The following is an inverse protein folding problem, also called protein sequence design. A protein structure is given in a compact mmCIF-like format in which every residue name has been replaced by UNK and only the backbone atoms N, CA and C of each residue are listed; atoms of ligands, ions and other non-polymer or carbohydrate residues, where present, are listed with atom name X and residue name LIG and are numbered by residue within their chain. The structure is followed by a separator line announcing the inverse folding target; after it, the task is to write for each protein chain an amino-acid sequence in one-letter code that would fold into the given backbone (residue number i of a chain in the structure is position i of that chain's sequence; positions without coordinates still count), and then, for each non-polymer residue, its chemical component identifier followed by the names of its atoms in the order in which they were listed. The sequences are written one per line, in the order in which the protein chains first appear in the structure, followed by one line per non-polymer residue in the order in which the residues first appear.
data_IF_650827297506
#
_entry.id   IF_650827297506
#
_cell.length_a   1.000
_cell.length_b   1.000
_cell.length_c   1.000
_cell.angle_alpha   90.00
_cell.angle_beta   90.00
_cell.angle_gamma   90.00
#
_symmetry.space_group_name_H-M   'P 1'
#
loop_
_entity.id
_entity.type
_entity.pdbx_description
1 polymer ?
#
# COMPACT_ATOMS: atom_id res chain seq x y z
N UNK A 1 0.19 29.45 81.51
CA UNK A 1 -0.25 29.27 79.79
C UNK A 1 -0.33 27.89 79.43
N UNK A 2 -1.60 27.56 79.23
CA UNK A 2 -2.10 26.22 78.45
C UNK A 2 -2.42 24.82 79.39
N UNK A 3 -3.27 24.78 79.65
CA UNK A 3 -3.90 23.26 79.35
C UNK A 3 -4.53 22.95 77.98
N UNK A 4 -5.18 21.37 77.99
CA UNK A 4 -5.00 20.12 78.01
C UNK A 4 -4.87 19.27 76.72
N UNK A 5 -4.86 17.67 77.32
CA UNK A 5 -5.41 16.38 76.85
C UNK A 5 -5.41 16.30 75.26
N UNK A 6 -4.87 15.62 74.80
CA UNK A 6 -4.91 14.75 73.55
C UNK A 6 -6.23 13.46 73.52
N UNK A 7 -7.51 14.08 72.83
CA UNK A 7 -7.85 12.95 72.30
C UNK A 7 -8.28 13.09 70.50
N UNK A 8 -7.86 11.62 70.07
CA UNK A 8 -8.61 12.20 69.04
C UNK A 8 -8.86 10.81 68.69
N UNK A 9 -9.75 10.85 67.58
CA UNK A 9 -11.02 9.69 67.13
C UNK A 9 -9.86 8.81 66.36
N UNK A 10 -10.93 7.84 65.83
CA UNK A 10 -10.39 6.89 64.64
C UNK A 10 -11.20 7.15 63.43
N UNK A 11 -10.39 6.86 62.31
CA UNK A 11 -10.85 7.22 61.34
C UNK A 11 -10.24 6.05 60.36
N UNK A 12 -10.79 5.15 59.53
CA UNK A 12 -10.27 4.10 58.52
C UNK A 12 -9.56 4.94 57.43
N UNK A 13 -8.75 5.64 56.74
CA UNK A 13 -8.21 5.87 55.75
C UNK A 13 -8.32 4.61 54.66
N UNK A 14 -9.16 5.41 53.79
CA UNK A 14 -9.16 4.05 51.98
C UNK A 14 -8.30 4.82 51.56
N UNK A 15 -7.08 3.88 51.44
CA UNK A 15 -5.80 3.45 50.57
C UNK A 15 -6.53 3.30 49.46
N UNK A 16 -6.67 3.96 48.86
CA UNK A 16 -6.96 3.62 47.10
C UNK A 16 -5.33 3.63 46.42
N UNK A 17 -4.91 2.47 46.91
CA UNK A 17 -4.20 1.77 45.72
C UNK A 17 -4.91 2.01 44.37
N UNK A 18 -4.83 3.26 43.54
CA UNK A 18 -4.80 3.30 41.86
C UNK A 18 -3.74 3.30 41.45
N UNK A 19 -3.51 1.35 41.04
CA UNK A 19 -2.55 0.85 40.48
C UNK A 19 -2.82 1.91 38.45
N UNK A 20 -1.67 2.07 38.49
CA UNK A 20 -1.55 3.09 37.23
C UNK A 20 -1.11 1.60 36.18
N UNK A 21 -1.98 1.40 35.53
CA UNK A 21 -1.34 0.45 34.64
C UNK A 21 -0.83 1.30 33.62
N UNK A 22 0.62 1.16 33.15
CA UNK A 22 0.68 2.00 31.95
C UNK A 22 0.49 1.38 30.87
N UNK A 23 0.38 2.87 30.53
CA UNK A 23 -0.81 3.37 29.26
C UNK A 23 0.08 2.59 27.92
N UNK A 24 -0.93 1.19 27.46
CA UNK A 24 -0.26 0.87 26.37
C UNK A 24 0.75 1.02 25.52
N UNK A 25 1.90 0.69 26.03
CA UNK A 25 2.97 1.40 24.60
C UNK A 25 2.96 0.27 23.25
N UNK A 26 2.24 0.81 22.33
CA UNK A 26 2.07 -0.07 21.28
C UNK A 26 3.13 -0.89 20.84
N UNK A 27 3.55 -1.84 21.25
CA UNK A 27 4.45 -2.98 20.33
C UNK A 27 4.86 -2.30 19.25
N UNK A 28 6.09 -2.06 18.98
CA UNK A 28 6.05 -1.48 17.57
C UNK A 28 5.85 -3.03 16.47
N UNK A 29 5.27 -2.95 15.65
CA UNK A 29 5.07 -4.25 14.52
C UNK A 29 6.22 -5.09 14.25
N UNK A 30 5.86 -6.32 15.06
CA UNK A 30 7.36 -6.99 15.31
C UNK A 30 7.41 -7.43 13.74
N UNK A 31 8.62 -7.64 12.76
CA UNK A 31 8.74 -8.03 12.02
C UNK A 31 9.05 -9.29 11.81
N UNK A 32 8.31 -10.30 10.77
CA UNK A 32 8.64 -11.58 10.42
C UNK A 32 9.23 -11.71 9.86
N UNK A 33 9.50 -13.16 9.81
CA UNK A 33 10.28 -13.96 8.49
C UNK A 33 9.64 -13.93 7.04
N UNK A 34 8.07 -13.74 7.18
CA UNK A 34 7.29 -13.25 5.97
C UNK A 34 6.77 -12.20 5.86
N UNK A 35 7.06 -10.97 6.47
CA UNK A 35 8.12 -9.94 5.91
C UNK A 35 8.85 -10.24 5.09
N UNK A 36 10.33 -10.44 5.45
CA UNK A 36 10.84 -10.30 4.62
C UNK A 36 11.30 -11.08 3.02
N UNK A 37 10.26 -12.40 3.03
CA UNK A 37 9.60 -12.88 2.21
C UNK A 37 8.68 -12.14 1.26
N UNK A 38 7.83 -11.10 1.60
CA UNK A 38 7.31 -10.55 1.15
C UNK A 38 8.08 -9.15 0.66
N UNK A 39 9.12 -8.91 1.28
CA UNK A 39 9.87 -7.63 0.76
C UNK A 39 10.66 -8.63 -0.76
N UNK A 40 10.99 -9.56 -0.10
CA UNK A 40 12.08 -10.49 -1.51
C UNK A 40 11.06 -10.35 -2.99
N UNK A 41 9.79 -10.94 -2.33
CA UNK A 41 8.96 -10.46 -3.59
C UNK A 41 8.08 -9.36 -4.11
N UNK A 42 8.46 -8.38 -3.03
CA UNK A 42 8.19 -6.76 -3.89
C UNK A 42 9.18 -6.27 -4.72
N UNK A 43 10.56 -6.52 -4.42
CA UNK A 43 11.79 -6.64 -4.99
C UNK A 43 11.82 -6.98 -6.52
N UNK A 44 10.92 -8.46 -6.17
CA UNK A 44 11.46 -9.31 -7.68
C UNK A 44 9.96 -8.48 -8.74
N UNK A 45 9.40 -8.15 -8.32
CA UNK A 45 7.90 -7.38 -9.04
C UNK A 45 8.74 -6.15 -9.19
N UNK A 46 9.19 -5.09 -8.43
CA UNK A 46 9.54 -3.94 -8.88
C UNK A 46 10.78 -4.12 -9.76
N UNK A 47 11.43 -5.47 -10.31
CA UNK A 47 12.54 -5.57 -11.34
C UNK A 47 13.95 -5.46 -10.84
N UNK A 48 14.13 -5.45 -9.85
CA UNK A 48 15.45 -5.32 -8.61
C UNK A 48 15.93 -6.31 -8.91
N UNK A 49 17.46 -5.97 -8.80
CA UNK A 49 18.28 -6.59 -9.50
C UNK A 49 18.74 -8.01 -8.89
N UNK A 50 19.52 -9.05 -9.69
CA UNK A 50 19.79 -9.87 -8.62
C UNK A 50 20.96 -9.81 -7.40
N UNK A 51 21.76 -8.73 -8.26
CA UNK A 51 22.20 -8.71 -6.67
C UNK A 51 21.62 -7.90 -5.24
N UNK A 52 20.75 -6.85 -5.98
CA UNK A 52 19.85 -6.44 -4.70
C UNK A 52 18.87 -7.30 -3.74
N UNK A 53 17.92 -8.78 -4.76
CA UNK A 53 18.12 -9.49 -3.97
C UNK A 53 18.18 -10.68 -3.26
N UNK A 54 19.75 -10.82 -3.59
CA UNK A 54 20.56 -11.54 -2.83
C UNK A 54 20.93 -10.94 -1.71
N UNK A 55 21.22 -9.19 -1.52
CA UNK A 55 21.06 -8.74 -0.44
C UNK A 55 19.95 -8.93 0.74
N UNK A 56 18.91 -8.92 -0.17
CA UNK A 56 17.54 -9.56 0.98
C UNK A 56 17.45 -10.97 1.31
N UNK A 57 17.87 -12.10 0.81
CA UNK A 57 18.45 -13.52 1.11
C UNK A 57 19.28 -13.62 2.21
N UNK A 58 20.50 -12.69 2.23
CA UNK A 58 21.40 -12.67 3.24
C UNK A 58 21.15 -11.74 4.23
N UNK A 59 20.56 -10.87 4.16
CA UNK A 59 19.24 -9.93 5.79
C UNK A 59 18.51 -11.25 6.23
N UNK A 60 17.47 -11.43 5.56
CA UNK A 60 16.56 -12.79 5.86
C UNK A 60 17.49 -13.99 6.67
N UNK A 61 18.54 -14.56 6.42
CA UNK A 61 19.17 -15.34 7.54
C UNK A 61 19.63 -15.23 8.27
N UNK A 62 20.63 -14.33 8.50
CA UNK A 62 21.19 -13.06 9.55
C UNK A 62 19.62 -13.24 10.95
N UNK A 63 18.64 -12.30 10.38
CA UNK A 63 17.01 -12.47 10.93
C UNK A 63 17.01 -13.93 11.40
N UNK A 64 17.07 -15.15 10.76
CA UNK A 64 16.83 -15.96 11.11
C UNK A 64 18.31 -16.50 12.74
N UNK A 65 18.69 -16.44 12.43
CA UNK A 65 20.35 -16.68 13.46
C UNK A 65 19.96 -15.51 14.51
N UNK A 66 19.08 -15.03 14.54
CA UNK A 66 18.72 -13.92 16.12
C UNK A 66 19.18 -12.18 15.72
N UNK A 67 19.72 -12.03 14.69
CA UNK A 67 20.12 -10.61 14.13
C UNK A 67 19.15 -9.80 14.04
N UNK A 68 19.34 -8.83 14.80
CA UNK A 68 18.05 -8.05 14.60
C UNK A 68 17.93 -6.97 13.24
N UNK A 69 16.88 -6.32 12.76
CA UNK A 69 17.14 -5.51 11.69
C UNK A 69 17.58 -4.07 11.85
N UNK A 70 18.58 -3.51 11.28
CA UNK A 70 19.05 -2.12 10.76
C UNK A 70 17.70 -1.55 10.67
N UNK A 71 17.58 -0.11 11.29
CA UNK A 71 16.86 0.62 11.01
C UNK A 71 16.80 1.10 9.19
N UNK A 72 17.97 1.11 8.60
CA UNK A 72 18.25 1.30 7.30
C UNK A 72 17.43 0.18 6.26
N UNK A 73 17.50 -0.98 6.88
CA UNK A 73 16.96 -2.42 6.43
C UNK A 73 15.51 -2.06 6.31
N UNK A 74 15.03 -1.48 7.62
CA UNK A 74 13.33 -1.46 7.54
C UNK A 74 13.21 -0.42 6.80
N UNK A 75 13.75 0.85 6.61
CA UNK A 75 13.30 1.85 5.86
C UNK A 75 12.90 0.98 4.70
N UNK A 76 13.90 0.73 3.74
CA UNK A 76 14.22 0.06 2.51
C UNK A 76 13.05 -1.00 2.26
N UNK A 77 13.12 -2.07 3.33
CA UNK A 77 11.57 -2.52 3.00
C UNK A 77 10.52 -2.09 3.05
N UNK A 78 10.50 -1.63 3.96
CA UNK A 78 9.03 -0.65 3.73
C UNK A 78 8.66 0.36 2.70
N UNK A 79 9.57 0.85 1.59
CA UNK A 79 10.04 1.77 0.77
C UNK A 79 9.63 0.62 -0.46
N UNK A 80 10.32 -0.49 -0.58
CA UNK A 80 9.59 -1.32 -1.79
C UNK A 80 8.25 -1.77 -1.45
N UNK A 81 7.85 -2.34 -0.39
CA UNK A 81 6.27 -2.73 -0.10
C UNK A 81 5.75 -1.71 -0.97
N UNK A 82 5.82 -0.27 0.13
CA UNK A 82 5.17 0.58 -0.79
C UNK A 82 4.93 1.20 -2.09
N UNK A 83 6.27 0.96 -2.53
CA UNK A 83 6.03 1.55 -3.75
C UNK A 83 5.91 0.24 -4.77
N UNK A 84 5.44 -1.11 -4.52
CA UNK A 84 4.77 -2.26 -4.98
C UNK A 84 3.14 -1.81 -4.61
N UNK A 85 2.83 -1.67 -3.49
CA UNK A 85 1.64 -1.33 -3.33
C UNK A 85 1.26 0.03 -4.07
N UNK A 86 1.40 1.26 -4.28
CA UNK A 86 0.93 2.19 -5.17
C UNK A 86 1.31 1.86 -7.02
N UNK A 87 1.64 0.70 -7.40
CA UNK A 87 1.91 0.30 -8.93
C UNK A 87 1.06 -0.72 -9.01
N UNK A 88 0.40 -1.74 -8.09
CA UNK A 88 -0.56 -2.55 -8.02
C UNK A 88 -2.06 -1.88 -7.88
N UNK A 89 -2.33 -0.37 -6.99
CA UNK A 89 -3.04 0.15 -6.99
C UNK A 89 -3.68 1.35 -8.31
N UNK A 90 -2.39 1.35 -9.03
CA UNK A 90 -2.34 2.22 -10.61
C UNK A 90 -3.17 1.41 -11.21
N UNK A 91 -1.82 0.07 -11.20
CA UNK A 91 -2.56 -0.91 -12.84
C UNK A 91 -4.18 -1.26 -12.49
N UNK A 92 -4.24 -1.24 -11.19
CA UNK A 92 -5.88 -1.78 -11.41
C UNK A 92 -6.84 -0.61 -11.36
N UNK A 93 -6.60 0.25 -11.44
CA UNK A 93 -6.68 1.70 -12.13
C UNK A 93 -6.75 1.72 -13.68
N UNK A 94 -5.81 1.73 -13.99
CA UNK A 94 -5.68 1.56 -15.51
C UNK A 94 -6.68 0.48 -15.90
N UNK A 95 -6.37 -0.60 -15.64
CA UNK A 95 -7.58 -1.73 -16.18
C UNK A 95 -8.89 -1.70 -15.76
N UNK A 96 -8.95 -0.99 -14.71
CA UNK A 96 -10.90 -0.27 -14.63
C UNK A 96 -11.06 0.93 -15.65
N UNK A 97 -9.91 1.53 -15.91
CA UNK A 97 -10.06 2.57 -17.16
C UNK A 97 -10.20 1.64 -18.34
N UNK A 98 -9.77 0.59 -18.78
CA UNK A 98 -10.00 0.19 -19.73
C UNK A 98 -10.79 -1.18 -20.37
N UNK A 99 -11.58 -1.56 -18.77
CA UNK A 99 -12.83 -1.96 -18.57
C UNK A 99 -14.30 -1.32 -19.25
N UNK A 100 -14.25 -0.03 -18.68
CA UNK A 100 -15.26 0.67 -19.01
C UNK A 100 -15.20 1.64 -20.32
N UNK A 101 -13.80 2.05 -20.90
CA UNK A 101 -14.06 3.27 -21.70
C UNK A 101 -12.98 3.18 -22.95
N UNK A 102 -12.72 1.65 -22.28
CA UNK A 102 -10.99 0.90 -23.20
C UNK A 102 -11.71 0.18 -24.56
N UNK A 103 -10.95 -0.10 -25.86
CA UNK A 103 -11.67 -1.09 -26.56
C UNK A 103 -10.78 -2.39 -26.33
N UNK A 104 -11.78 -3.30 -26.38
CA UNK A 104 -10.58 -4.62 -26.18
C UNK A 104 -10.95 -5.58 -27.52
N UNK A 105 -9.71 -6.42 -27.96
CA UNK A 105 -9.58 -7.31 -28.33
C UNK A 105 -9.11 -8.76 -27.89
N UNK A 106 -8.54 -9.84 -28.41
CA UNK A 106 -8.80 -10.95 -27.93
C UNK A 106 -7.60 -11.11 -26.96
N UNK A 107 -6.91 -10.49 -26.92
CA UNK A 107 -5.12 -10.83 -26.52
C UNK A 107 -4.80 -8.74 -26.19
N UNK A 108 -5.56 -7.68 -26.10
CA UNK A 108 -5.11 -6.85 -25.55
C UNK A 108 -6.65 -5.82 -25.45
N UNK A 109 -6.15 -5.20 -24.23
CA UNK A 109 -6.96 -3.73 -23.85
C UNK A 109 -6.84 -2.42 -24.30
N UNK A 110 -6.96 -1.89 -24.66
CA UNK A 110 -6.22 -0.31 -25.31
C UNK A 110 -6.92 0.91 -24.75
N UNK A 111 -6.97 1.74 -24.56
CA UNK A 111 -7.49 3.40 -24.01
C UNK A 111 -6.78 4.69 -24.29
N UNK A 112 -7.45 5.20 -25.75
CA UNK A 112 -6.81 6.51 -25.88
C UNK A 112 -7.44 7.27 -25.42
N UNK A 113 -6.65 7.92 -23.74
CA UNK A 113 -6.81 8.98 -23.27
C UNK A 113 -6.58 10.31 -23.84
N UNK A 114 -6.75 11.34 -23.17
CA UNK A 114 -6.75 12.78 -23.65
C UNK A 114 -5.06 12.90 -23.51
N UNK A 115 -4.57 12.52 -22.15
CA UNK A 115 -3.13 12.69 -21.98
C UNK A 115 -2.31 11.05 -21.85
N UNK A 116 -3.04 10.86 -21.32
CA UNK A 116 -2.37 9.17 -21.38
C UNK A 116 -2.97 7.87 -22.06
N UNK A 117 -2.39 7.05 -22.41
CA UNK A 117 -2.73 5.98 -23.28
C UNK A 117 -2.41 5.05 -22.38
N UNK A 118 -3.68 4.01 -22.33
CA UNK A 118 -3.32 2.70 -21.67
C UNK A 118 -3.39 1.20 -22.59
N UNK A 119 -2.84 0.21 -22.29
CA UNK A 119 -2.59 -0.89 -22.68
C UNK A 119 -2.11 -1.80 -22.45
N UNK A 120 -3.11 -3.16 -21.81
CA UNK A 120 -2.55 -4.31 -20.96
C UNK A 120 -3.44 -5.36 -21.86
N UNK A 121 -2.29 -6.53 -21.06
CA UNK A 121 -3.00 -7.86 -21.16
C UNK A 121 -2.81 -8.05 -19.82
N UNK A 122 -4.26 -9.06 -18.98
CA UNK A 122 -4.60 -9.12 -18.07
C UNK A 122 -3.25 -10.63 -17.74
N UNK A 123 -3.83 -12.13 -18.87
CA UNK A 123 -3.22 -12.98 -18.97
C UNK A 123 -1.57 -13.18 -18.99
N UNK A 124 -1.30 -12.34 -19.50
CA UNK A 124 0.08 -12.04 -20.17
C UNK A 124 1.04 -10.72 -18.55
N UNK A 125 -0.15 -10.73 -17.85
CA UNK A 125 -0.02 -9.70 -16.87
C UNK A 125 0.72 -8.17 -17.40
N UNK A 126 0.49 -7.77 -18.62
CA UNK A 126 1.45 -6.63 -19.29
C UNK A 126 0.51 -5.61 -18.81
N UNK A 127 1.01 -4.33 -18.82
CA UNK A 127 0.70 -3.05 -18.68
C UNK A 127 1.88 -1.65 -19.13
N UNK A 128 1.39 -0.97 -20.33
CA UNK A 128 1.78 0.23 -20.54
C UNK A 128 0.99 1.40 -20.36
N UNK A 129 1.36 2.45 -19.56
CA UNK A 129 1.26 3.61 -19.28
C UNK A 129 1.91 4.70 -19.91
N UNK A 130 1.15 5.46 -20.80
CA UNK A 130 2.46 6.42 -21.90
C UNK A 130 1.71 7.47 -22.17
N UNK A 131 2.33 8.61 -22.16
CA UNK A 131 1.75 10.22 -22.62
C UNK A 131 1.62 9.95 -24.33
N UNK A 132 0.92 11.12 -24.46
CA UNK A 132 1.07 11.58 -26.14
C UNK A 132 2.03 11.42 -26.87
N UNK A 133 3.09 11.86 -26.03
CA UNK A 133 4.78 12.53 -26.72
C UNK A 133 5.04 11.07 -26.66
N UNK A 134 4.75 9.84 -26.35
CA UNK A 134 5.49 8.77 -26.30
C UNK A 134 6.04 8.50 -25.48
N UNK A 135 6.34 9.02 -24.11
CA UNK A 135 6.76 9.11 -22.88
C UNK A 135 6.28 8.01 -22.04
N UNK A 136 6.96 6.89 -22.06
CA UNK A 136 6.21 5.86 -20.84
C UNK A 136 6.90 6.30 -19.61
N UNK A 137 5.43 5.80 -19.16
CA UNK A 137 5.18 6.09 -17.91
C UNK A 137 5.86 5.13 -16.41
N UNK A 138 4.63 3.86 -17.03
CA UNK A 138 4.93 2.88 -16.00
C UNK A 138 4.89 1.65 -17.19
N UNK A 139 5.83 0.50 -17.15
CA UNK A 139 5.57 -0.47 -18.53
C UNK A 139 5.90 -1.90 -17.00
N UNK A 140 5.02 -2.96 -17.30
CA UNK A 140 5.20 -3.86 -16.76
C UNK A 140 4.97 -5.16 -17.88
N UNK A 141 6.22 -6.31 -17.67
CA UNK A 141 6.22 -6.89 -17.93
C UNK A 141 6.03 -8.70 -17.32
N UNK A 142 5.06 -9.40 -18.06
CA UNK A 142 4.80 -10.55 -17.43
C UNK A 142 4.76 -10.59 -15.62
N UNK A 143 4.22 -9.43 -15.61
CA UNK A 143 3.64 -8.78 -13.90
C UNK A 143 5.11 -7.97 -12.74
N UNK A 144 5.94 -7.83 -14.29
CA UNK A 144 7.62 -7.21 -13.27
C UNK A 144 7.34 -5.86 -13.77
N UNK A 145 7.94 -4.68 -13.03
CA UNK A 145 8.08 -3.61 -13.73
C UNK A 145 9.43 -3.54 -14.35
N UNK A 146 9.54 -2.53 -15.56
CA UNK A 146 10.43 -2.70 -16.52
C UNK A 146 10.79 -1.16 -16.61
N UNK A 147 9.53 0.02 -16.20
CA UNK A 147 9.91 1.46 -16.44
C UNK A 147 8.70 1.87 -15.09
N UNK A 148 9.71 2.41 -14.36
CA UNK A 148 8.65 3.52 -13.56
C UNK A 148 8.93 4.80 -13.54
N UNK A 149 8.37 5.88 -13.90
CA UNK A 149 8.46 7.18 -13.94
C UNK A 149 7.45 8.01 -13.09
N UNK A 150 6.60 7.12 -12.14
CA UNK A 150 5.70 7.51 -11.54
C UNK A 150 5.92 8.70 -10.78
N UNK A 151 4.99 9.92 -10.82
CA UNK A 151 5.17 10.70 -9.56
C UNK A 151 3.58 11.20 -8.99
N UNK A 152 3.65 11.82 -7.77
CA UNK A 152 2.34 11.98 -7.20
C UNK A 152 1.42 12.52 -7.77
N UNK A 153 1.69 13.50 -8.77
CA UNK A 153 0.59 13.63 -9.31
C UNK A 153 0.41 12.98 -10.72
N UNK A 154 1.14 11.93 -11.09
CA UNK A 154 0.09 10.83 -11.95
C UNK A 154 -0.71 10.41 -11.40
N UNK A 155 -0.09 9.89 -9.93
CA UNK A 155 -1.00 8.96 -9.62
C UNK A 155 -2.43 9.45 -8.89
N UNK A 156 -2.33 10.36 -8.64
CA UNK A 156 -3.69 11.74 -8.04
C UNK A 156 -4.61 11.34 -9.47
N UNK A 157 -3.76 11.79 -10.61
CA UNK A 157 -4.56 12.36 -11.87
C UNK A 157 -5.57 10.70 -12.05
N UNK A 158 -4.69 9.30 -11.61
CA UNK A 158 -5.82 8.22 -12.03
C UNK A 158 -6.31 8.08 -10.61
N UNK A 159 -6.39 8.02 -9.41
CA UNK A 159 -7.99 8.29 -8.60
C UNK A 159 -9.03 9.22 -8.80
N UNK A 160 -8.16 10.48 -9.47
CA UNK A 160 -9.61 11.20 -9.02
C UNK A 160 -10.26 10.31 -10.61
N UNK A 161 -9.95 9.93 -11.57
CA UNK A 161 -10.47 9.71 -12.44
C UNK A 161 -11.13 8.33 -12.11
N UNK A 162 -10.66 7.57 -11.46
CA UNK A 162 -11.61 6.08 -10.79
C UNK A 162 -12.18 6.97 -10.26
N UNK A 163 -12.79 7.86 -9.18
CA UNK A 163 -13.77 8.37 -8.41
C UNK A 163 -14.46 8.72 -9.70
N UNK A 164 -14.45 9.35 -10.79
CA UNK A 164 -15.38 9.63 -12.00
C UNK A 164 -16.24 8.14 -12.20
N UNK A 165 -14.91 7.32 -12.52
CA UNK A 165 -15.93 5.18 -12.94
C UNK A 165 -16.79 5.45 -11.59
N UNK A 166 -16.63 5.38 -10.20
CA UNK A 166 -17.57 5.18 -9.56
C UNK A 166 -18.92 6.40 -10.26
N UNK A 167 -19.28 7.13 -9.68
CA UNK A 167 -19.99 8.13 -10.34
C UNK A 167 -21.08 7.74 -11.72
N UNK A 168 -19.93 7.59 -12.54
CA UNK A 168 -20.46 6.88 -13.75
C UNK A 168 -21.60 5.41 -13.51
N UNK A 169 -20.89 4.44 -12.98
CA UNK A 169 -21.72 3.20 -12.57
C UNK A 169 -22.47 3.22 -11.57
N UNK A 170 -22.17 4.14 -10.60
CA UNK A 170 -23.81 3.89 -9.77
C UNK A 170 -24.56 5.53 -10.27
N UNK A 171 -24.64 6.10 -11.41
CA UNK A 171 -25.83 6.67 -12.13
C UNK A 171 -26.22 5.69 -12.75
N UNK A 172 -25.46 4.68 -13.94
CA UNK A 172 -26.38 3.51 -14.42
C UNK A 172 -27.35 2.72 -13.68
N UNK A 173 -27.01 2.40 -12.51
CA UNK A 173 -27.42 1.36 -11.70
C UNK A 173 -28.47 1.98 -11.14
N UNK A 174 -28.48 3.65 -11.07
CA UNK A 174 -29.75 4.12 -10.47
C UNK A 174 -31.07 4.10 -11.88
N UNK A 175 -30.79 4.27 -13.11
CA UNK A 175 -31.97 4.51 -14.56
C UNK A 175 -31.87 2.57 -14.26
N UNK A 176 -31.38 2.12 -14.08
CA UNK A 176 -31.88 0.49 -14.54
C UNK A 176 -33.11 0.31 -13.33
N UNK A 177 -32.70 0.55 -12.14
CA UNK A 177 -33.69 0.19 -11.39
C UNK A 177 -35.19 0.82 -11.15
N UNK A 178 -34.84 2.11 -12.51
CA UNK A 178 -36.18 3.43 -12.12
C UNK A 178 -37.00 2.39 -13.63
N UNK A 179 -36.38 2.05 -15.00
CA UNK A 179 -36.85 1.11 -15.73
C UNK A 179 -37.33 -0.16 -15.73
N UNK A 180 -36.84 -0.84 -13.99
CA UNK A 180 -38.25 -2.05 -13.77
C UNK A 180 -38.67 -2.11 -12.36
N UNK A 181 -38.92 -1.08 -11.83
CA UNK A 181 -39.75 -0.95 -10.49
C UNK A 181 -41.06 -0.26 -11.15
#
# INVERSE_FOLDING_TARGET
MRLPCSTTPSTPDVSNNVKTEPLGVEKPPTVTIDDLRNWYNAADKLGKSKNYKKRIVEVANGFKAGEQLSAQVLTVMNKDTFELEVISRLTQIAQRIGMVWGKSNENRTQFEGKIYDLAFNTQQRDLTISQKNGEVILNLQSGRVQTNNLTPQILQTFEDVNTQIDKILMKNKSQELEIHG
#
